data_IF_079782251982
#
_entry.id   IF_079782251982
#
_cell.length_a   1.000
_cell.length_b   1.000
_cell.length_c   1.000
_cell.angle_alpha   90.00
_cell.angle_beta   90.00
_cell.angle_gamma   90.00
#
_symmetry.space_group_name_H-M   'P 1'
#
loop_
_entity.id
_entity.type
_entity.pdbx_description
1 polymer ?
#
# COMPACT_ATOMS: atom_id res chain seq x y z
N UNK A 1 -51.98 8.48 6.44
CA UNK A 1 -50.58 8.00 5.68
C UNK A 1 -51.77 6.52 4.94
N UNK A 2 -51.54 6.74 3.52
CA UNK A 2 -52.12 5.58 2.89
C UNK A 2 -50.83 4.42 2.57
N UNK A 3 -51.14 3.01 2.97
CA UNK A 3 -50.90 2.14 2.69
C UNK A 3 -50.47 1.93 1.66
N UNK A 4 -49.37 1.33 1.19
CA UNK A 4 -48.36 0.77 -0.07
C UNK A 4 -49.01 0.16 -1.06
N UNK A 5 -50.03 -0.98 -0.20
CA UNK A 5 -50.84 -2.11 -1.02
C UNK A 5 -51.58 -1.40 -2.23
N UNK A 6 -52.45 -0.26 -2.28
CA UNK A 6 -53.11 -0.09 -2.99
C UNK A 6 -52.88 0.47 -4.71
N UNK A 7 -51.21 0.27 -4.44
CA UNK A 7 -50.04 0.55 -5.98
C UNK A 7 -50.29 -0.83 -7.01
N UNK A 8 -50.18 -2.04 -6.18
CA UNK A 8 -50.54 -3.21 -7.22
C UNK A 8 -51.42 -3.83 -7.71
N UNK A 9 -52.79 -2.90 -7.40
CA UNK A 9 -53.96 -3.69 -8.22
C UNK A 9 -53.89 -2.93 -9.75
N UNK A 10 -53.11 -1.92 -9.98
CA UNK A 10 -53.27 -1.17 -11.44
C UNK A 10 -52.44 -1.69 -12.60
N UNK A 11 -51.41 -2.52 -12.10
CA UNK A 11 -50.02 -3.16 -13.10
C UNK A 11 -50.81 -4.03 -14.07
N UNK A 12 -50.55 -3.68 -15.08
CA UNK A 12 -51.12 -4.47 -16.30
C UNK A 12 -50.16 -5.49 -16.05
N UNK A 13 -50.72 -7.12 -16.27
CA UNK A 13 -50.26 -7.99 -16.42
C UNK A 13 -48.94 -8.20 -17.74
N UNK A 14 -47.86 -7.82 -17.32
CA UNK A 14 -46.78 -7.99 -18.26
C UNK A 14 -46.44 -9.21 -18.73
N UNK A 15 -46.92 -9.96 -19.53
CA UNK A 15 -46.42 -11.43 -19.81
C UNK A 15 -45.13 -11.11 -20.73
N UNK A 16 -44.15 -11.50 -20.20
CA UNK A 16 -43.19 -11.26 -20.46
C UNK A 16 -42.48 -12.54 -21.32
N UNK A 17 -42.70 -12.92 -22.53
CA UNK A 17 -42.77 -13.88 -23.41
C UNK A 17 -40.91 -13.63 -24.06
N UNK A 18 -40.27 -13.93 -23.00
CA UNK A 18 -38.71 -14.38 -23.37
C UNK A 18 -38.76 -15.11 -24.71
N UNK A 19 -38.43 -14.90 -25.88
CA UNK A 19 -38.41 -15.60 -27.12
C UNK A 19 -37.01 -16.58 -26.94
N UNK A 20 -37.67 -17.79 -27.38
CA UNK A 20 -36.26 -18.59 -27.47
C UNK A 20 -35.19 -18.93 -27.57
N UNK A 21 -35.14 -17.82 -28.57
CA UNK A 21 -33.30 -17.36 -29.07
C UNK A 21 -32.96 -16.24 -28.10
N UNK A 22 -33.50 -15.79 -27.39
CA UNK A 22 -33.08 -14.74 -26.09
C UNK A 22 -31.66 -15.45 -25.32
N UNK A 23 -30.68 -14.72 -25.86
CA UNK A 23 -29.24 -15.46 -25.46
C UNK A 23 -28.67 -16.11 -26.25
N UNK A 24 -29.59 -16.84 -27.15
CA UNK A 24 -28.36 -17.74 -27.37
C UNK A 24 -27.22 -17.37 -28.89
N UNK A 25 -27.83 -16.22 -29.09
CA UNK A 25 -26.59 -15.51 -30.32
C UNK A 25 -25.10 -15.14 -29.89
N UNK A 26 -25.68 -14.59 -28.37
CA UNK A 26 -24.23 -14.61 -27.90
C UNK A 26 -23.66 -15.72 -26.63
N UNK A 27 -23.99 -17.00 -26.74
CA UNK A 27 -23.37 -17.86 -25.95
C UNK A 27 -22.02 -18.17 -26.61
N UNK A 28 -21.77 -18.39 -27.59
CA UNK A 28 -20.15 -18.45 -27.75
C UNK A 28 -19.08 -17.49 -27.24
N UNK A 29 -20.00 -16.46 -27.14
CA UNK A 29 -19.10 -15.03 -26.65
C UNK A 29 -19.06 -15.01 -24.89
N UNK A 30 -20.19 -15.75 -24.55
CA UNK A 30 -20.04 -16.00 -23.35
C UNK A 30 -18.55 -17.41 -22.93
N UNK A 31 -19.14 -18.16 -24.07
CA UNK A 31 -18.20 -19.23 -23.40
C UNK A 31 -16.71 -18.91 -23.68
N UNK A 32 -16.50 -18.13 -24.56
CA UNK A 32 -14.80 -17.59 -25.04
C UNK A 32 -14.17 -16.58 -23.90
N UNK A 33 -15.35 -16.07 -22.94
CA UNK A 33 -15.09 -15.13 -22.20
C UNK A 33 -14.96 -16.37 -20.57
N UNK A 34 -15.65 -17.41 -21.05
CA UNK A 34 -16.08 -18.07 -19.77
C UNK A 34 -14.19 -18.75 -19.90
N UNK A 35 -14.02 -19.05 -20.98
CA UNK A 35 -12.23 -19.67 -21.13
C UNK A 35 -11.53 -18.95 -20.50
N UNK A 36 -11.50 -17.64 -21.50
CA UNK A 36 -10.28 -16.41 -21.09
C UNK A 36 -10.60 -16.20 -20.12
N UNK A 37 -12.02 -16.33 -18.81
CA UNK A 37 -11.66 -16.54 -17.31
C UNK A 37 -11.06 -17.33 -16.91
N UNK A 38 -11.80 -18.39 -17.57
CA UNK A 38 -10.56 -20.20 -16.91
C UNK A 38 -9.56 -19.47 -16.99
N UNK A 39 -9.47 -19.28 -17.63
CA UNK A 39 -7.42 -19.49 -17.78
C UNK A 39 -6.47 -18.46 -16.90
N UNK A 40 -7.81 -17.27 -16.97
CA UNK A 40 -6.90 -16.38 -15.37
C UNK A 40 -7.08 -16.65 -14.63
N UNK A 41 -8.16 -17.33 -13.87
CA UNK A 41 -8.43 -17.99 -12.68
C UNK A 41 -7.33 -19.13 -12.22
N UNK A 42 -6.63 -19.71 -13.55
CA UNK A 42 -6.18 -21.34 -13.57
C UNK A 42 -4.59 -20.31 -13.51
N UNK A 43 -4.22 -19.33 -14.02
CA UNK A 43 -3.13 -18.66 -14.33
C UNK A 43 -2.67 -17.69 -12.72
N UNK A 44 -4.02 -17.18 -12.00
CA UNK A 44 -3.54 -16.46 -10.89
C UNK A 44 -3.19 -17.56 -9.62
N UNK A 45 -3.93 -18.83 -9.63
CA UNK A 45 -3.23 -19.87 -8.66
C UNK A 45 -2.05 -19.95 -8.85
N UNK A 46 -1.57 -20.27 -10.12
CA UNK A 46 0.02 -20.45 -10.45
C UNK A 46 0.79 -18.99 -9.70
N UNK A 47 0.51 -18.26 -10.11
CA UNK A 47 0.99 -16.51 -9.68
C UNK A 47 1.07 -16.67 -8.07
N UNK A 48 0.49 -16.99 -7.33
CA UNK A 48 0.59 -17.06 -5.81
C UNK A 48 1.69 -18.15 -5.24
N UNK A 49 1.29 -19.31 -5.99
CA UNK A 49 2.47 -19.97 -5.71
C UNK A 49 4.07 -19.77 -6.15
N UNK A 50 3.86 -18.58 -7.50
CA UNK A 50 5.28 -18.33 -8.30
C UNK A 50 5.66 -17.25 -6.74
N UNK A 51 4.89 -16.71 -6.40
CA UNK A 51 5.31 -15.32 -5.25
C UNK A 51 5.54 -15.78 -4.22
N UNK A 52 5.14 -17.35 -3.49
CA UNK A 52 5.65 -17.78 -2.14
C UNK A 52 7.18 -18.33 -2.64
N UNK A 53 7.23 -19.09 -3.77
CA UNK A 53 8.37 -19.89 -3.58
C UNK A 53 9.52 -18.79 -3.77
N UNK A 54 9.14 -17.84 -4.97
CA UNK A 54 10.19 -16.78 -5.01
C UNK A 54 10.30 -16.11 -3.52
N UNK A 55 9.52 -15.64 -2.80
CA UNK A 55 9.89 -15.04 -1.42
C UNK A 55 10.35 -15.75 -0.66
N UNK A 56 10.63 -17.05 -0.45
CA UNK A 56 11.28 -18.40 -0.10
C UNK A 56 12.86 -18.23 0.19
N UNK A 57 13.29 -17.95 -1.59
CA UNK A 57 14.02 -18.07 -2.03
C UNK A 57 14.77 -16.86 -1.90
N UNK A 58 14.63 -16.21 -2.03
CA UNK A 58 14.76 -13.88 -1.92
C UNK A 58 15.49 -14.15 -0.15
N UNK A 59 14.25 -14.42 0.53
CA UNK A 59 14.83 -14.88 2.08
C UNK A 59 16.37 -15.24 2.52
N UNK A 60 16.17 -16.82 2.27
CA UNK A 60 16.87 -17.65 2.45
C UNK A 60 18.21 -17.11 1.76
N UNK A 61 18.43 -16.68 1.34
CA UNK A 61 19.64 -16.32 -0.05
C UNK A 61 20.10 -14.64 1.03
N UNK A 62 19.02 -14.01 0.85
CA UNK A 62 19.95 -12.38 1.74
C UNK A 62 20.26 -12.65 3.64
N UNK A 63 18.88 -13.36 3.98
CA UNK A 63 19.04 -13.74 5.41
C UNK A 63 19.83 -14.91 5.87
N UNK A 64 20.52 -15.72 5.72
CA UNK A 64 21.47 -17.26 5.84
C UNK A 64 22.79 -16.95 4.78
N UNK A 65 22.21 -16.48 3.54
CA UNK A 65 23.42 -16.48 2.49
C UNK A 65 24.15 -15.32 2.69
N UNK A 66 23.38 -14.28 3.04
CA UNK A 66 24.27 -12.60 2.94
C UNK A 66 24.16 -12.06 1.65
N UNK A 67 23.50 -12.83 0.70
CA UNK A 67 23.44 -11.72 -0.87
C UNK A 67 22.70 -10.59 -0.47
N UNK A 68 23.41 -9.79 -1.74
CA UNK A 68 23.12 -8.42 -2.24
C UNK A 68 21.81 -8.34 -3.00
N UNK A 69 20.46 -8.00 -2.15
CA UNK A 69 19.44 -8.30 -2.25
C UNK A 69 18.94 -7.37 -3.92
N UNK A 70 19.54 -6.53 -4.60
CA UNK A 70 20.02 -5.48 -5.88
C UNK A 70 19.65 -6.66 -6.95
N UNK A 71 20.73 -7.65 -6.59
CA UNK A 71 21.31 -8.79 -7.43
C UNK A 71 20.45 -9.76 -7.42
N UNK A 72 19.67 -10.61 -6.52
CA UNK A 72 18.51 -11.62 -6.25
C UNK A 72 17.15 -10.62 -7.60
N UNK A 73 17.18 -9.42 -7.48
CA UNK A 73 16.12 -8.71 -8.35
C UNK A 73 16.35 -8.79 -9.71
N UNK A 74 15.91 -9.79 -10.39
CA UNK A 74 15.92 -9.60 -12.12
C UNK A 74 15.14 -9.43 -12.84
N UNK A 75 13.56 -9.54 -12.47
CA UNK A 75 12.65 -9.64 -13.12
C UNK A 75 11.35 -8.39 -12.33
N UNK A 76 10.17 -7.55 -13.22
CA UNK A 76 9.73 -6.62 -12.47
C UNK A 76 8.39 -7.31 -11.41
N UNK A 77 8.43 -9.04 -11.61
CA UNK A 77 7.41 -9.61 -10.87
C UNK A 77 8.44 -9.76 -9.36
N UNK A 78 9.61 -9.40 -9.45
CA UNK A 78 10.55 -9.63 -7.98
C UNK A 78 10.18 -8.73 -7.40
N UNK A 79 9.56 -7.42 -7.89
CA UNK A 79 9.81 -6.18 -6.71
C UNK A 79 8.50 -6.32 -5.76
N UNK A 80 7.53 -7.37 -6.40
CA UNK A 80 6.35 -7.47 -5.58
C UNK A 80 6.61 -8.55 -4.32
N UNK A 81 7.41 -9.61 -4.69
CA UNK A 81 7.85 -10.60 -3.65
C UNK A 81 8.83 -9.80 -2.94
N UNK A 82 9.55 -9.02 -2.81
CA UNK A 82 10.33 -8.13 -2.20
C UNK A 82 9.78 -7.44 -1.36
N UNK A 83 8.45 -6.30 -1.71
CA UNK A 83 7.62 -5.70 -1.33
C UNK A 83 6.67 -6.60 -0.44
N UNK A 84 6.05 -7.56 -0.26
CA UNK A 84 5.86 -8.82 0.28
C UNK A 84 6.79 -9.04 1.69
N UNK A 85 7.61 -9.10 1.15
CA UNK A 85 8.88 -10.13 2.55
C UNK A 85 8.99 -8.55 3.09
N UNK A 86 9.72 -7.30 2.72
CA UNK A 86 9.36 -6.24 3.37
C UNK A 86 8.60 -6.20 4.55
N UNK A 87 7.00 -6.05 4.22
CA UNK A 87 5.49 -6.18 5.10
C UNK A 87 5.87 -7.35 6.19
N UNK A 88 5.54 -8.31 5.76
CA UNK A 88 5.32 -9.47 6.82
C UNK A 88 6.73 -9.81 7.53
N UNK A 89 7.85 -10.21 7.10
CA UNK A 89 9.38 -10.78 8.09
C UNK A 89 10.23 -9.49 8.40
N UNK A 90 10.16 -9.38 9.57
CA UNK A 90 10.49 -8.51 10.39
C UNK A 90 12.27 -8.52 10.49
N UNK A 91 12.70 -10.12 10.12
CA UNK A 91 14.14 -10.52 10.09
C UNK A 91 14.41 -9.78 8.97
N UNK A 92 13.65 -10.00 7.44
CA UNK A 92 14.02 -10.00 6.37
C UNK A 92 14.34 -8.13 6.25
N UNK A 93 13.08 -7.58 6.67
CA UNK A 93 13.58 -5.88 6.51
C UNK A 93 15.32 -5.38 7.60
N UNK A 94 15.55 -6.52 8.51
CA UNK A 94 16.68 -6.04 9.21
C UNK A 94 17.93 -6.55 8.27
N UNK A 95 17.77 -7.49 7.35
CA UNK A 95 19.06 -8.22 6.44
C UNK A 95 19.34 -7.13 5.71
N UNK A 96 17.70 -6.98 4.93
CA UNK A 96 17.74 -5.83 3.64
C UNK A 96 17.20 -5.02 3.79
N UNK A 97 17.54 -3.64 4.28
CA UNK A 97 16.68 -2.57 4.95
C UNK A 97 16.49 -1.62 3.58
N UNK A 98 14.75 -0.98 3.30
CA UNK A 98 14.66 -0.48 2.33
C UNK A 98 15.88 0.74 2.13
N UNK A 99 16.69 1.12 1.14
CA UNK A 99 17.52 1.88 0.71
C UNK A 99 17.37 2.11 -0.83
N UNK A 100 18.15 3.47 -0.79
CA UNK A 100 18.62 3.86 -2.62
C UNK A 100 18.78 2.96 -3.41
N UNK A 101 19.67 1.88 -3.28
CA UNK A 101 20.41 1.00 -3.98
C UNK A 101 18.95 0.03 -4.68
N UNK A 102 18.35 -0.82 -4.06
CA UNK A 102 17.12 -1.38 -3.64
C UNK A 102 15.96 -0.82 -4.66
N UNK A 103 15.76 0.51 -4.38
CA UNK A 103 14.95 1.59 -4.88
C UNK A 103 15.19 1.85 -6.51
N UNK A 104 16.55 2.15 -6.47
CA UNK A 104 16.94 2.46 -7.83
C UNK A 104 16.91 1.09 -8.86
N UNK A 105 17.28 -0.03 -8.08
CA UNK A 105 16.97 -1.57 -8.78
C UNK A 105 15.21 -1.50 -8.98
N UNK A 106 14.63 -1.34 -8.00
CA UNK A 106 13.30 -1.40 -8.92
C UNK A 106 12.63 -0.18 -9.96
N UNK A 107 13.18 1.11 -9.73
CA UNK A 107 13.14 1.87 -11.33
C UNK A 107 13.70 0.78 -12.25
N UNK A 108 14.78 0.79 -12.50
CA UNK A 108 15.29 -0.16 -13.13
C UNK A 108 14.36 -1.06 -14.01
N UNK A 109 14.05 -2.27 -13.11
CA UNK A 109 13.21 -2.98 -13.79
C UNK A 109 11.74 -2.36 -13.59
N UNK A 110 11.27 -1.70 -12.87
CA UNK A 110 9.91 -1.35 -13.47
C UNK A 110 10.18 0.60 -13.56
N UNK A 111 10.81 0.83 -14.72
CA UNK A 111 10.51 2.27 -15.16
C UNK A 111 9.47 3.46 -15.02
N UNK A 112 8.13 2.54 -15.15
CA UNK A 112 7.23 3.38 -14.84
C UNK A 112 6.33 2.49 -13.61
N UNK A 113 5.99 2.85 -12.22
CA UNK A 113 5.45 2.41 -11.75
C UNK A 113 4.08 1.79 -11.69
N UNK A 114 3.56 1.16 -11.99
CA UNK A 114 2.13 0.65 -12.03
C UNK A 114 1.38 0.85 -10.53
N UNK A 115 0.21 1.04 -10.21
CA UNK A 115 -0.79 1.06 -9.55
C UNK A 115 -0.40 -0.32 -8.27
N UNK A 116 -0.32 -1.26 -9.49
CA UNK A 116 -0.21 -2.79 -8.21
C UNK A 116 1.20 -2.62 -7.79
N UNK A 117 1.87 -2.11 -8.29
CA UNK A 117 3.38 -2.21 -7.37
C UNK A 117 3.58 -1.05 -6.10
N UNK A 118 3.06 0.24 -6.79
CA UNK A 118 2.56 1.38 -6.05
C UNK A 118 2.22 1.43 -4.72
N UNK A 119 0.67 0.87 -4.62
CA UNK A 119 0.37 0.51 -3.62
C UNK A 119 0.26 -0.41 -2.13
N UNK A 120 1.25 -1.63 -2.94
CA UNK A 120 1.93 -1.94 -1.85
C UNK A 120 3.26 -1.32 -1.17
N UNK A 121 3.64 -0.23 -1.84
CA UNK A 121 4.92 0.50 -1.29
C UNK A 121 4.07 1.68 -0.35
N UNK A 122 3.15 1.84 -0.74
CA UNK A 122 2.27 2.71 0.09
C UNK A 122 1.69 2.14 1.16
N UNK A 123 0.93 1.06 1.03
CA UNK A 123 1.06 -0.30 2.63
C UNK A 123 2.66 -0.05 3.61
N UNK A 124 3.14 -0.04 3.21
CA UNK A 124 4.43 -0.77 3.40
C UNK A 124 4.98 0.92 4.14
N UNK A 125 4.91 1.53 3.82
CA UNK A 125 5.01 3.14 3.98
C UNK A 125 4.13 3.11 5.48
N UNK A 126 3.31 2.80 5.03
CA UNK A 126 2.09 3.26 6.10
C UNK A 126 1.96 2.14 7.63
N UNK A 127 2.61 0.92 7.07
CA UNK A 127 2.40 -0.34 7.85
C UNK A 127 3.61 0.04 9.00
N UNK A 128 5.23 0.21 8.54
CA UNK A 128 6.05 0.48 9.17
C UNK A 128 6.91 1.43 9.14
N UNK A 129 6.28 2.19 8.90
CA UNK A 129 6.64 4.32 9.04
C UNK A 129 8.17 4.62 9.61
N UNK A 130 8.07 4.29 11.29
CA UNK A 130 9.32 4.61 12.26
C UNK A 130 9.67 3.26 12.10
N UNK A 131 9.57 1.90 11.72
CA UNK A 131 10.44 0.92 11.64
C UNK A 131 11.15 0.70 10.22
N UNK A 132 11.28 1.76 9.18
CA UNK A 132 11.82 1.85 7.98
C UNK A 132 13.27 2.39 8.19
N UNK A 133 13.49 2.54 9.90
CA UNK A 133 15.19 3.56 9.98
C UNK A 133 15.17 4.29 8.56
N UNK A 134 16.49 4.40 8.09
CA UNK A 134 16.75 5.54 7.49
C UNK A 134 16.42 5.12 6.08
N UNK A 135 15.86 4.34 5.87
CA UNK A 135 15.21 3.99 4.55
C UNK A 135 14.13 4.79 4.62
N UNK A 136 13.32 4.86 5.10
CA UNK A 136 11.81 5.64 5.45
C UNK A 136 11.83 7.47 4.30
N UNK A 137 13.15 7.94 4.02
CA UNK A 137 12.98 9.26 3.47
C UNK A 137 13.30 8.25 1.90
N UNK A 138 14.13 7.92 1.17
CA UNK A 138 13.99 6.63 0.19
C UNK A 138 12.83 6.52 -0.23
N UNK A 139 12.10 5.71 0.51
CA UNK A 139 10.61 5.45 0.19
C UNK A 139 9.86 6.51 0.05
N UNK A 140 9.21 7.34 1.16
CA UNK A 140 8.23 8.20 0.46
C UNK A 140 8.63 9.06 -1.13
N UNK A 141 9.97 9.64 -1.06
CA UNK A 141 10.14 10.65 -1.45
C UNK A 141 10.40 9.61 -3.47
N UNK A 142 10.78 8.02 -3.86
CA UNK A 142 10.39 7.03 -4.09
C UNK A 142 8.79 7.20 -4.80
N UNK A 143 7.65 7.06 -3.89
CA UNK A 143 6.52 6.94 -3.69
C UNK A 143 6.10 8.47 -4.12
N UNK A 144 6.80 9.66 -3.69
CA UNK A 144 5.70 10.46 -4.25
C UNK A 144 5.92 10.74 -5.94
N UNK A 145 7.09 10.44 -6.26
CA UNK A 145 7.58 10.67 -8.00
C UNK A 145 6.53 9.42 -8.64
N UNK A 146 6.84 8.26 -7.96
CA UNK A 146 5.68 7.39 -8.98
C UNK A 146 4.04 7.81 -8.83
N UNK A 147 3.42 8.66 -7.91
CA UNK A 147 2.09 8.81 -7.97
C UNK A 147 2.18 10.46 -8.52
N UNK A 148 3.20 11.10 -8.94
CA UNK A 148 3.06 12.12 -9.64
C UNK A 148 3.26 11.75 -11.52
N UNK A 149 3.65 10.87 -11.50
CA UNK A 149 4.13 9.59 -12.83
C UNK A 149 2.48 8.80 -13.74
N UNK A 150 1.99 8.48 -12.53
CA UNK A 150 0.34 8.11 -12.67
C UNK A 150 -0.14 8.94 -13.78
N UNK A 151 -0.74 8.36 -14.76
CA UNK A 151 -1.76 9.30 -15.40
C UNK A 151 -2.61 9.46 -14.85
N UNK A 152 -3.85 10.99 -15.26
CA UNK A 152 -4.84 11.11 -14.84
C UNK A 152 -6.36 10.79 -15.09
N UNK A 153 -6.27 9.32 -14.88
CA UNK A 153 -7.50 8.28 -15.66
C UNK A 153 -8.72 8.12 -14.53
N UNK A 154 -9.91 8.23 -15.27
CA UNK A 154 -10.69 8.23 -14.28
C UNK A 154 -10.99 6.59 -13.72
N UNK A 155 -9.84 5.41 -14.32
CA UNK A 155 -9.73 3.77 -13.63
C UNK A 155 -8.97 4.03 -12.58
N UNK A 156 -8.80 5.01 -12.39
CA UNK A 156 -7.20 4.95 -10.74
C UNK A 156 -8.94 4.74 -9.65
N UNK A 157 -8.60 4.14 -8.54
CA UNK A 157 -9.38 3.78 -7.05
C UNK A 157 -9.30 4.84 -6.61
N UNK A 158 -10.31 4.90 -5.87
CA UNK A 158 -10.50 6.35 -4.65
C UNK A 158 -9.35 6.59 -3.80
N UNK A 159 -8.45 5.57 -3.28
CA UNK A 159 -7.76 5.49 -2.56
C UNK A 159 -6.29 5.92 -3.25
N UNK A 160 -6.03 5.71 -4.36
CA UNK A 160 -5.28 6.16 -5.42
C UNK A 160 -5.29 7.49 -5.33
N UNK A 161 -6.54 8.54 -5.83
CA UNK A 161 -6.70 9.71 -6.27
C UNK A 161 -6.43 10.75 -4.50
N UNK A 162 -6.85 9.89 -3.16
CA UNK A 162 -6.67 10.62 -2.21
C UNK A 162 -4.66 10.86 -2.11
N UNK A 163 -4.60 9.76 -2.28
CA UNK A 163 -2.77 9.22 -1.99
C UNK A 163 -2.12 10.30 -3.14
N UNK A 164 -2.68 10.55 -4.52
CA UNK A 164 -2.31 11.67 -5.52
C UNK A 164 -2.40 12.75 -4.83
N UNK A 165 -3.84 13.08 -4.38
CA UNK A 165 -4.16 14.75 -3.89
C UNK A 165 -3.22 14.96 -2.49
N UNK A 166 -3.13 14.15 -1.72
CA UNK A 166 -2.19 13.73 -0.13
C UNK A 166 -1.35 14.08 -0.49
N UNK A 167 -0.12 13.94 -1.44
CA UNK A 167 1.07 12.99 -1.29
C UNK A 167 2.06 13.72 -0.15
N UNK A 168 2.04 15.12 -0.49
CA UNK A 168 3.26 15.89 0.09
C UNK A 168 2.88 15.83 1.56
N UNK A 169 1.44 15.50 2.33
CA UNK A 169 1.31 15.50 3.19
C UNK A 169 0.85 14.37 4.07
N UNK A 170 0.80 13.11 3.34
CA UNK A 170 1.04 12.19 3.77
C UNK A 170 2.28 11.05 3.50
N UNK A 171 2.82 10.97 2.53
CA UNK A 171 4.07 11.06 2.21
C UNK A 171 5.40 11.35 2.89
N UNK A 172 5.80 11.85 3.95
CA UNK A 172 6.80 12.80 4.94
C UNK A 172 7.21 12.28 5.69
N UNK A 173 8.14 12.61 6.67
CA UNK A 173 8.58 12.79 8.46
C UNK A 173 7.33 13.15 8.97
N UNK A 174 7.39 14.54 8.46
CA UNK A 174 5.86 15.24 9.54
C UNK A 174 4.57 14.43 9.41
N UNK A 175 4.22 14.11 8.26
CA UNK A 175 3.24 13.37 8.12
C UNK A 175 2.33 12.92 8.77
N UNK A 176 2.35 12.42 10.49
CA UNK A 176 1.90 11.79 10.87
C UNK A 176 1.62 13.31 12.67
N UNK A 177 2.14 14.31 12.36
CA UNK A 177 1.66 15.64 13.06
C UNK A 177 0.85 16.13 12.36
N UNK A 178 0.88 16.40 10.93
CA UNK A 178 0.06 17.15 10.06
C UNK A 178 -1.07 16.24 10.16
N UNK A 179 -1.60 14.90 10.50
CA UNK A 179 -3.00 14.21 10.56
C UNK A 179 -3.83 14.83 11.58
N UNK A 180 -2.66 14.59 12.93
CA UNK A 180 -3.15 15.29 14.49
C UNK A 180 -3.50 16.62 14.02
N UNK A 181 -2.35 17.59 13.72
CA UNK A 181 -2.69 18.76 13.18
C UNK A 181 -4.13 19.48 12.53
N UNK A 182 -4.63 18.24 11.28
CA UNK A 182 -5.52 18.45 10.76
C UNK A 182 -7.00 18.25 11.37
N UNK A 183 -6.96 16.70 12.31
CA UNK A 183 -8.12 16.90 13.05
C UNK A 183 -8.27 17.63 14.10
N UNK A 184 -7.56 18.43 14.87
CA UNK A 184 -7.64 19.49 16.13
C UNK A 184 -8.22 20.79 15.46
N UNK A 185 -7.68 21.10 14.20
CA UNK A 185 -7.96 22.39 13.78
C UNK A 185 -9.70 21.90 12.98
N UNK A 186 -10.12 21.10 12.64
CA UNK A 186 -11.54 20.42 12.04
C UNK A 186 -12.19 20.14 13.23
N UNK A 187 -11.69 20.13 14.27
CA UNK A 187 -11.86 19.39 15.47
C UNK A 187 -13.11 18.25 15.25
N UNK A 188 -12.44 17.54 14.70
CA UNK A 188 -13.03 16.09 13.87
C UNK A 188 -11.93 14.67 14.77
N UNK A 189 -12.55 13.47 14.96
CA UNK A 189 -11.67 12.41 15.26
C UNK A 189 -10.77 12.25 14.91
N UNK A 190 -9.50 11.78 15.16
CA UNK A 190 -8.32 11.21 14.31
C UNK A 190 -8.61 10.62 13.62
N UNK A 191 -9.50 9.06 13.46
CA UNK A 191 -9.94 7.95 13.08
C UNK A 191 -10.27 8.88 12.06
N UNK A 192 -11.44 9.45 11.86
CA UNK A 192 -12.53 10.17 10.44
C UNK A 192 -11.22 10.75 9.59
N UNK A 193 -10.63 11.92 10.22
CA UNK A 193 -9.64 12.11 9.31
C UNK A 193 -8.41 11.04 8.18
N UNK A 194 -7.72 10.22 9.26
CA UNK A 194 -7.22 9.18 9.15
C UNK A 194 -7.93 7.82 7.97
N UNK A 195 -9.39 7.87 7.94
CA UNK A 195 -9.85 7.39 7.15
C UNK A 195 -10.42 7.97 5.55
N UNK A 196 -10.31 9.56 5.75
CA UNK A 196 -10.55 10.64 4.94
C UNK A 196 -8.90 10.27 3.45
N UNK A 197 -7.95 10.34 4.37
CA UNK A 197 -6.75 10.29 4.01
C UNK A 197 -6.50 8.67 3.42
N UNK A 198 -7.07 8.01 3.68
CA UNK A 198 -7.05 6.64 2.68
C UNK A 198 -6.12 5.73 3.88
N UNK A 199 -5.92 6.04 4.91
CA UNK A 199 -5.17 5.64 5.72
C UNK A 199 -5.86 4.53 6.37
N UNK A 200 -5.42 3.27 6.39
CA UNK A 200 -6.36 1.72 6.90
C UNK A 200 -6.13 2.23 8.52
N UNK A 201 -7.46 2.00 9.22
CA UNK A 201 -7.79 2.45 10.59
C UNK A 201 -7.71 0.77 11.56
N UNK A 202 -7.76 -0.55 10.57
CA UNK A 202 -7.81 -1.96 11.04
C UNK A 202 -6.57 -2.33 10.47
N UNK A 203 -5.78 -2.95 11.91
CA UNK A 203 -4.56 -3.61 11.75
C UNK A 203 -3.68 -2.17 11.89
N UNK A 204 -3.12 -1.64 13.10
CA UNK A 204 -2.44 -0.84 13.44
C UNK A 204 -1.16 -0.74 12.34
N UNK A 205 -1.17 0.29 11.94
CA UNK A 205 -0.14 0.50 11.04
C UNK A 205 0.86 1.80 11.61
N UNK A 206 2.06 1.22 11.78
CA UNK A 206 3.02 2.83 12.33
C UNK A 206 2.37 4.09 12.18
N UNK A 207 2.45 4.42 11.26
CA UNK A 207 2.14 5.66 11.06
C UNK A 207 0.71 6.37 11.70
N UNK A 208 -0.28 5.63 11.88
CA UNK A 208 -1.57 5.78 12.67
C UNK A 208 -1.23 5.80 13.70
N UNK A 209 -0.30 4.52 14.33
CA UNK A 209 -0.11 4.41 15.63
C UNK A 209 0.43 5.82 16.51
N UNK A 210 1.94 6.15 15.49
CA UNK A 210 2.35 7.62 15.82
C UNK A 210 1.78 8.09 15.61
N UNK A 211 0.60 8.81 14.74
CA UNK A 211 -0.28 9.99 14.55
C UNK A 211 -0.97 9.81 16.08
N UNK A 212 -1.61 8.23 16.93
CA UNK A 212 -2.30 8.24 18.11
C UNK A 212 -1.33 8.65 19.09
N UNK A 213 -0.58 8.72 19.34
CA UNK A 213 0.86 8.72 20.11
C UNK A 213 0.88 10.37 20.54
N UNK A 214 0.90 11.01 19.10
CA UNK A 214 1.51 12.41 19.10
C UNK A 214 0.24 13.42 19.43
N UNK A 215 -1.10 12.84 19.46
CA UNK A 215 -2.20 13.20 19.46
C UNK A 215 -2.70 13.14 21.01
N UNK A 216 -2.74 12.33 21.72
CA UNK A 216 -2.16 12.07 23.43
C UNK A 216 -1.62 12.53 23.97
N UNK A 217 -0.34 13.23 23.35
CA UNK A 217 0.93 14.16 23.84
C UNK A 217 1.23 15.27 23.31
N UNK A 218 0.43 15.90 22.36
CA UNK A 218 -0.10 17.39 22.06
C UNK A 218 -1.03 18.02 22.90
N UNK A 219 -1.47 17.15 23.95
CA UNK A 219 -1.48 17.88 25.65
C UNK A 219 -0.39 18.34 26.60
N UNK A 220 1.00 17.83 25.98
CA UNK A 220 2.05 17.77 26.66
C UNK A 220 3.00 18.14 25.92
N UNK A 221 3.97 19.12 26.19
CA UNK A 221 4.60 20.10 24.82
C UNK A 221 5.84 19.11 24.99
N UNK A 222 6.37 18.75 25.86
CA UNK A 222 7.82 18.19 26.38
C UNK A 222 7.98 16.81 25.90
N UNK A 223 6.91 15.85 25.27
CA UNK A 223 7.14 14.98 24.36
C UNK A 223 7.95 14.72 23.33
N UNK A 224 7.18 16.28 22.83
CA UNK A 224 7.53 16.64 21.20
C UNK A 224 8.88 16.16 20.76
N UNK A 225 9.73 16.61 21.92
CA UNK A 225 11.35 16.30 21.58
C UNK A 225 11.43 14.63 22.01
N UNK A 226 11.23 13.96 22.84
CA UNK A 226 11.74 12.58 22.93
C UNK A 226 11.30 11.74 21.83
N UNK A 227 10.38 11.84 21.35
CA UNK A 227 9.67 11.02 19.79
C UNK A 227 10.90 10.74 18.71
N UNK A 228 11.52 12.51 18.38
CA UNK A 228 12.25 12.49 17.45
C UNK A 228 13.43 12.10 17.53
N UNK A 229 13.88 11.88 18.93
CA UNK A 229 15.28 11.17 19.63
C UNK A 229 15.14 9.63 19.52
N UNK A 230 14.02 8.69 20.00
CA UNK A 230 13.99 7.37 19.31
C UNK A 230 13.95 6.77 18.28
N UNK A 231 13.61 7.45 17.17
CA UNK A 231 13.27 6.45 16.09
C UNK A 231 15.58 6.71 15.60
N UNK A 232 16.30 7.59 16.09
CA UNK A 232 17.74 7.53 15.41
C UNK A 232 18.51 6.04 16.62
N UNK A 233 18.75 5.42 16.85
CA UNK A 233 19.39 4.31 17.19
C UNK A 233 20.94 4.94 16.83
N UNK A 234 21.38 5.71 17.75
CA UNK A 234 23.06 6.25 17.25
C UNK A 234 23.82 4.86 17.02
N UNK A 235 24.73 5.22 16.20
CA UNK A 235 25.88 4.30 16.98
C UNK A 235 27.01 5.83 16.39
N UNK A 236 27.12 5.96 17.19
CA UNK A 236 28.25 7.24 17.47
C UNK A 236 29.49 6.05 17.60
N UNK A 237 29.89 5.51 16.58
CA UNK A 237 31.69 4.83 16.82
C UNK A 237 32.29 6.24 17.08
N UNK A 238 32.90 6.64 18.27
CA UNK A 238 33.97 7.21 18.80
C UNK A 238 35.29 6.64 18.26
N UNK A 239 35.64 6.82 17.30
CA UNK A 239 37.34 6.22 17.15
C UNK A 239 37.96 6.63 17.98
N UNK A 240 38.55 5.71 18.63
CA UNK A 240 39.93 6.21 19.56
C UNK A 240 40.75 6.78 19.37
N UNK A 241 41.35 8.28 19.53
CA UNK A 241 42.00 9.00 19.45
C UNK A 241 43.26 8.43 19.47
N UNK A 242 44.40 7.83 18.72
CA UNK A 242 45.41 7.83 18.86
C UNK A 242 46.25 8.95 19.86
N UNK A 243 46.52 9.15 20.91
CA UNK A 243 48.00 9.77 21.39
C UNK A 243 48.74 8.49 21.46
#
# INVERSE_FOLDING_TARGET
MPTFDKFRSELPDMNFELPETAGLENIKVFQKLAEELNGFVQSCGTMSDWILRRKREIEQKVVMGGYELPRLMEEPRDIRAVIALWRESEQFRRSAPVNSKILDRIKILSPKLSPIVLRPLICLFLEQFDHLGDGYEFLYDFIRRGLAELPSSRAQSSDMKIYKKLCHTIFDYDGPERLVATANREKRSLAVIAKEWGIPDGTPGRFYQVSKYLGINNLNISARLSWRNFIIPFPVKISPLHI
#
